data_IF_635457785930
#
_entry.id   IF_635457785930
#
_cell.length_a   1.000
_cell.length_b   1.000
_cell.length_c   1.000
_cell.angle_alpha   90.00
_cell.angle_beta   90.00
_cell.angle_gamma   90.00
#
_symmetry.space_group_name_H-M   'P 1'
#
loop_
_entity.id
_entity.type
_entity.pdbx_description
1 polymer ?
#
# COMPACT_ATOMS: atom_id res chain seq x y z
N UNK A 1 -21.12 -14.52 -2.65
CA UNK A 1 -19.95 -13.80 -3.33
C UNK A 1 -19.81 -14.08 -5.06
N UNK A 2 -20.16 -13.67 -6.27
CA UNK A 2 -20.16 -13.98 -7.27
C UNK A 2 -18.81 -13.69 -8.31
N UNK A 3 -17.86 -12.89 -7.94
CA UNK A 3 -16.80 -12.34 -8.45
C UNK A 3 -15.56 -11.98 -7.64
N UNK A 4 -14.59 -12.49 -7.62
CA UNK A 4 -13.52 -12.40 -7.05
C UNK A 4 -12.28 -11.97 -8.02
N UNK A 5 -12.10 -10.40 -7.67
CA UNK A 5 -11.15 -10.06 -9.00
C UNK A 5 -9.59 -11.00 -8.28
N UNK A 6 -9.34 -11.48 -9.78
CA UNK A 6 -7.73 -11.91 -9.69
C UNK A 6 -7.12 -10.83 -11.06
N UNK A 7 -5.66 -11.50 -11.27
CA UNK A 7 -5.21 -10.98 -12.37
C UNK A 7 -5.65 -12.07 -14.05
N UNK A 8 -6.26 -12.51 -13.84
CA UNK A 8 -6.93 -13.52 -15.07
C UNK A 8 -8.28 -12.87 -14.69
N UNK A 9 -9.44 -12.86 -13.90
CA UNK A 9 -10.41 -11.70 -13.97
C UNK A 9 -10.70 -10.39 -14.66
N UNK A 10 -9.31 -9.63 -14.26
CA UNK A 10 -9.30 -8.20 -14.55
C UNK A 10 -9.44 -8.00 -16.18
N UNK A 11 -9.88 -8.71 -17.01
CA UNK A 11 -9.44 -8.15 -18.46
C UNK A 11 -11.17 -7.93 -19.33
N UNK A 12 -12.15 -8.91 -18.35
CA UNK A 12 -13.52 -8.73 -18.63
C UNK A 12 -14.35 -8.89 -17.39
N UNK A 13 -14.42 -7.60 -16.55
CA UNK A 13 -15.24 -7.49 -15.32
C UNK A 13 -16.51 -7.76 -15.62
N UNK A 14 -17.15 -8.47 -14.75
CA UNK A 14 -18.87 -8.34 -15.09
C UNK A 14 -19.27 -6.99 -15.11
N UNK A 15 -20.63 -6.47 -15.69
CA UNK A 15 -21.07 -5.50 -15.69
C UNK A 15 -21.37 -5.31 -14.33
N UNK A 16 -22.00 -5.94 -13.78
CA UNK A 16 -21.94 -5.60 -11.89
C UNK A 16 -21.53 -5.30 -11.40
N UNK A 17 -20.12 -5.42 -11.94
CA UNK A 17 -18.83 -4.59 -10.87
C UNK A 17 -18.95 -3.36 -11.08
N UNK A 18 -19.07 -2.81 -12.41
CA UNK A 18 -18.95 -1.53 -12.71
C UNK A 18 -20.04 -0.86 -12.22
N UNK A 19 -21.34 -1.24 -12.16
CA UNK A 19 -22.21 -0.51 -11.83
C UNK A 19 -22.11 -0.69 -10.11
N UNK A 20 -21.52 -1.64 -9.21
CA UNK A 20 -21.21 -1.09 -7.97
C UNK A 20 -20.01 -0.09 -7.46
N UNK A 21 -19.21 -0.33 -8.32
CA UNK A 21 -18.15 1.00 -8.29
C UNK A 21 -18.88 1.99 -9.04
N UNK A 22 -19.79 2.13 -10.01
CA UNK A 22 -20.23 3.46 -10.01
C UNK A 22 -21.20 4.08 -8.46
N UNK A 23 -21.84 3.33 -8.35
CA UNK A 23 -22.64 3.82 -7.22
C UNK A 23 -21.95 3.93 -5.93
N UNK A 24 -20.83 3.56 -5.32
CA UNK A 24 -19.98 3.77 -4.93
C UNK A 24 -19.35 4.87 -5.06
N UNK A 25 -18.84 5.09 -6.13
CA UNK A 25 -18.01 6.63 -6.54
C UNK A 25 -19.19 7.34 -6.40
N UNK A 26 -20.51 7.40 -6.62
CA UNK A 26 -21.20 8.57 -6.47
C UNK A 26 -21.46 8.93 -4.88
N UNK A 27 -21.37 7.63 -3.71
CA UNK A 27 -21.46 7.94 -2.65
C UNK A 27 -20.23 8.91 -2.30
N UNK A 28 -19.08 7.96 -2.53
CA UNK A 28 -17.70 8.62 -2.08
C UNK A 28 -17.90 10.57 -2.73
N UNK A 29 -18.24 10.48 -3.69
CA UNK A 29 -18.41 12.18 -4.61
C UNK A 29 -19.19 12.79 -3.71
N UNK A 30 -20.57 12.19 -3.17
CA UNK A 30 -21.05 13.30 -2.12
C UNK A 30 -20.71 13.94 -0.92
N UNK A 31 -19.90 13.06 -0.01
CA UNK A 31 -18.94 13.07 1.07
C UNK A 31 -17.25 13.91 0.26
N UNK A 32 -17.12 14.17 -0.82
CA UNK A 32 -15.93 15.14 -0.44
C UNK A 32 -15.73 16.16 0.01
N UNK A 33 -14.49 16.54 0.45
CA UNK A 33 -14.48 18.21 1.33
C UNK A 33 -14.35 17.42 2.87
N UNK A 34 -15.12 16.13 3.16
CA UNK A 34 -15.22 16.04 4.83
C UNK A 34 -14.17 16.25 5.15
N UNK A 35 -14.06 16.25 6.77
CA UNK A 35 -12.75 16.69 7.47
C UNK A 35 -12.46 15.42 8.41
N UNK A 36 -11.50 14.53 8.00
CA UNK A 36 -10.67 13.32 9.10
C UNK A 36 -9.83 14.00 9.79
N UNK A 37 -10.03 13.12 10.68
CA UNK A 37 -9.22 13.24 12.06
C UNK A 37 -8.30 11.86 12.16
N UNK A 38 -7.54 12.64 12.77
CA UNK A 38 -6.05 10.82 13.33
C UNK A 38 -7.16 9.77 13.98
N UNK A 39 -6.64 8.62 13.88
CA UNK A 39 -6.91 7.47 15.18
C UNK A 39 -5.97 7.07 16.15
N UNK A 40 -6.39 7.28 17.11
CA UNK A 40 -4.99 7.32 18.72
C UNK A 40 -6.08 6.78 19.78
N UNK A 41 -5.87 5.38 20.32
CA UNK A 41 -6.16 4.87 21.54
C UNK A 41 -7.84 4.45 21.11
N UNK A 42 -8.49 4.14 20.13
CA UNK A 42 -9.42 3.66 19.99
C UNK A 42 -10.61 4.77 19.51
N UNK A 43 -9.82 6.16 19.74
CA UNK A 43 -11.33 7.27 19.58
C UNK A 43 -9.99 8.23 18.00
N UNK A 44 -11.24 8.93 17.40
CA UNK A 44 -10.59 9.91 16.48
C UNK A 44 -10.60 11.43 17.14
N UNK A 45 -9.12 11.69 17.16
CA UNK A 45 -8.62 12.86 17.65
C UNK A 45 -8.36 13.90 16.51
N UNK A 46 -8.97 15.08 17.08
CA UNK A 46 -8.30 16.50 16.05
C UNK A 46 -7.01 16.34 16.61
N UNK A 47 -6.26 17.48 15.04
CA UNK A 47 -5.03 17.93 15.34
C UNK A 47 -5.00 19.29 14.82
N UNK A 48 -3.77 19.87 15.69
CA UNK A 48 -3.95 21.60 15.35
C UNK A 48 -4.04 21.83 14.18
N UNK A 49 -3.44 20.85 13.16
CA UNK A 49 -3.39 21.43 11.62
C UNK A 49 -4.10 20.46 10.76
N UNK A 50 -4.98 20.90 10.03
CA UNK A 50 -5.09 20.26 8.68
C UNK A 50 -4.95 20.63 7.45
N UNK A 51 -4.48 19.81 6.59
CA UNK A 51 -4.70 19.85 5.11
C UNK A 51 -5.40 19.36 4.08
N UNK A 52 -5.76 20.13 2.81
CA UNK A 52 -6.98 19.64 1.99
C UNK A 52 -5.68 18.40 0.87
N UNK A 53 -6.13 17.57 0.72
CA UNK A 53 -5.78 16.42 -0.32
C UNK A 53 -6.69 16.51 -1.22
N UNK A 54 -6.47 17.09 -2.55
CA UNK A 54 -7.02 17.33 -3.91
C UNK A 54 -7.03 15.84 -5.00
N UNK A 55 -6.11 14.86 -4.78
CA UNK A 55 -5.51 14.06 -5.85
C UNK A 55 -4.81 14.14 -6.62
N UNK A 56 -4.72 13.08 -7.40
CA UNK A 56 -3.60 13.90 -8.86
C UNK A 56 -4.90 13.63 -10.15
N UNK A 57 -6.08 13.91 -9.97
CA UNK A 57 -6.37 13.61 -11.12
C UNK A 57 -7.36 15.45 -11.96
N UNK A 58 -8.04 16.38 -10.76
CA UNK A 58 -8.02 17.46 -10.75
C UNK A 58 -7.52 18.01 -9.62
N UNK A 59 -6.68 18.92 -9.75
CA UNK A 59 -6.31 19.73 -7.81
C UNK A 59 -7.14 20.43 -7.64
N UNK A 60 -8.54 21.29 -8.24
CA UNK A 60 -9.55 21.56 -7.87
C UNK A 60 -10.36 21.11 -7.38
N UNK A 61 -10.30 19.83 -7.56
CA UNK A 61 -11.51 18.64 -6.55
C UNK A 61 -10.72 18.73 -5.18
N UNK A 62 -11.34 18.82 -4.05
CA UNK A 62 -10.87 18.16 -2.41
C UNK A 62 -11.69 17.66 -2.48
N UNK A 63 -10.62 16.37 -2.20
CA UNK A 63 -11.15 15.16 -1.32
C UNK A 63 -11.43 15.23 -0.20
N UNK A 64 -10.90 16.42 0.42
CA UNK A 64 -11.20 16.22 1.94
C UNK A 64 -9.91 16.60 2.74
N UNK A 65 -10.00 17.49 4.13
CA UNK A 65 -9.22 17.86 4.97
C UNK A 65 -8.62 17.22 5.53
N UNK A 66 -7.36 16.55 6.31
CA UNK A 66 -6.66 15.49 6.69
C UNK A 66 -6.39 16.19 7.71
N UNK A 67 -6.60 15.72 9.23
CA UNK A 67 -5.55 15.85 10.17
C UNK A 67 -3.92 16.01 9.76
N UNK A 68 -2.90 16.68 10.54
CA UNK A 68 -1.70 16.62 10.25
C UNK A 68 -0.88 16.25 11.66
N UNK A 69 -0.19 15.54 11.86
CA UNK A 69 0.02 14.93 13.03
C UNK A 69 1.48 15.69 13.11
N UNK A 70 1.23 16.13 14.73
CA UNK A 70 2.62 16.89 15.00
C UNK A 70 3.17 15.74 15.80
N UNK A 71 5.01 16.18 16.24
CA UNK A 71 5.23 14.91 17.19
C UNK A 71 4.52 14.74 18.44
N UNK A 72 3.82 15.96 18.89
CA UNK A 72 3.25 15.61 19.91
C UNK A 72 1.73 14.06 19.85
N UNK A 73 0.95 14.43 18.69
CA UNK A 73 0.76 13.58 18.69
C UNK A 73 1.07 11.40 17.92
N UNK A 74 2.21 12.11 17.92
CA UNK A 74 3.57 10.64 17.77
C UNK A 74 3.26 10.11 19.28
N UNK A 75 3.81 11.09 20.10
CA UNK A 75 3.95 10.74 21.80
C UNK A 75 2.57 9.96 22.21
N UNK A 76 1.55 10.59 21.81
CA UNK A 76 0.17 9.79 22.36
C UNK A 76 -0.04 8.76 21.70
N UNK A 77 0.09 8.63 20.40
CA UNK A 77 -0.07 7.10 19.81
C UNK A 77 0.90 6.19 20.22
N UNK A 78 2.02 6.64 20.31
CA UNK A 78 2.98 5.64 20.84
C UNK A 78 2.81 4.91 22.38
N UNK A 79 2.21 6.17 23.09
CA UNK A 79 2.22 5.41 24.64
C UNK A 79 0.66 5.23 24.46
N UNK A 80 -0.14 5.08 23.72
CA UNK A 80 -1.96 4.56 23.70
C UNK A 80 -0.91 3.24 22.97
N UNK A 81 -0.20 3.17 22.23
CA UNK A 81 0.12 1.66 21.86
C UNK A 81 1.31 0.82 22.70
N UNK A 82 2.13 1.55 23.46
CA UNK A 82 2.69 0.91 24.28
C UNK A 82 1.58 0.31 25.93
N UNK A 83 0.60 0.86 26.02
CA UNK A 83 -0.31 1.37 27.21
C UNK A 83 -1.21 -0.02 26.85
N UNK A 84 -1.79 -0.25 25.52
CA UNK A 84 -1.99 -1.59 25.04
C UNK A 84 -1.55 -2.81 24.85
N UNK A 85 -0.57 -2.71 24.78
CA UNK A 85 0.35 -3.31 24.39
C UNK A 85 0.49 -5.08 25.87
N UNK A 86 0.70 -4.89 26.96
CA UNK A 86 0.62 -6.16 27.82
C UNK A 86 -1.04 -6.94 27.68
N UNK A 87 -2.23 -6.17 27.42
CA UNK A 87 -3.01 -6.61 27.57
C UNK A 87 -3.36 -7.45 26.08
N UNK A 88 -2.62 -6.54 24.83
CA UNK A 88 -3.48 -7.41 23.85
C UNK A 88 -1.89 -8.49 23.50
N UNK A 89 -0.55 -8.56 24.11
CA UNK A 89 -0.04 -9.69 23.93
C UNK A 89 -0.38 -10.77 24.83
N UNK A 90 -1.20 -10.30 25.73
CA UNK A 90 -1.76 -11.39 26.67
C UNK A 90 -3.30 -12.08 26.07
N UNK A 91 -4.01 -11.52 24.78
CA UNK A 91 -4.78 -11.72 24.64
C UNK A 91 -4.94 -13.36 24.00
N UNK A 92 -5.73 -14.35 23.96
CA UNK A 92 -5.16 -15.58 23.30
C UNK A 92 -4.94 -15.25 21.76
N UNK A 93 -4.37 -16.48 21.34
CA UNK A 93 -4.10 -16.31 20.09
C UNK A 93 -5.27 -16.54 18.83
N UNK A 94 -6.39 -17.49 19.10
CA UNK A 94 -7.52 -17.61 18.53
C UNK A 94 -8.45 -16.44 18.52
N UNK A 95 -8.49 -15.65 19.56
CA UNK A 95 -9.03 -14.29 19.71
C UNK A 95 -8.85 -13.29 18.40
N UNK A 96 -7.39 -13.02 18.41
CA UNK A 96 -6.37 -12.06 17.46
C UNK A 96 -7.09 -12.24 16.12
N UNK A 97 -6.93 -13.59 15.80
CA UNK A 97 -7.29 -14.16 14.38
C UNK A 97 -8.68 -14.03 14.18
N UNK A 98 -9.56 -14.00 15.25
CA UNK A 98 -11.19 -13.94 15.10
C UNK A 98 -10.90 -12.26 14.67
N UNK A 99 -10.54 -11.13 15.64
CA UNK A 99 -10.29 -10.07 15.46
C UNK A 99 -10.01 -9.62 13.91
N UNK A 100 -8.95 -10.23 13.45
CA UNK A 100 -8.12 -9.75 12.15
C UNK A 100 -9.28 -10.40 10.82
N UNK A 101 -9.74 -11.94 10.68
CA UNK A 101 -10.81 -11.82 10.30
C UNK A 101 -11.79 -11.05 10.16
N UNK A 102 -12.36 -10.66 11.44
CA UNK A 102 -13.90 -9.57 11.86
C UNK A 102 -13.24 -7.81 10.88
N UNK A 103 -11.91 -7.75 10.35
CA UNK A 103 -11.93 -6.60 9.95
C UNK A 103 -11.55 -6.47 8.21
N UNK A 104 -11.49 -8.31 8.37
CA UNK A 104 -11.32 -8.81 6.76
C UNK A 104 -12.49 -8.20 6.06
N UNK A 105 -13.69 -8.88 6.82
CA UNK A 105 -15.35 -9.02 6.97
C UNK A 105 -15.53 -7.24 6.72
N UNK A 106 -15.32 -6.64 7.52
CA UNK A 106 -15.37 -5.25 7.76
C UNK A 106 -15.10 -4.30 6.26
N UNK A 107 -13.79 -4.80 5.65
CA UNK A 107 -13.39 -4.01 4.25
C UNK A 107 -13.97 -4.68 3.65
N UNK A 108 -14.15 -6.05 3.53
CA UNK A 108 -15.00 -6.54 1.95
C UNK A 108 -16.23 -6.12 1.75
N UNK A 109 -17.35 -6.06 3.05
CA UNK A 109 -18.42 -5.18 2.72
C UNK A 109 -18.27 -3.77 2.53
N UNK A 110 -16.92 -2.84 2.53
CA UNK A 110 -17.25 -1.95 1.68
C UNK A 110 -15.72 -1.68 0.58
N UNK A 111 -15.57 -2.94 0.05
CA UNK A 111 -14.75 -2.70 -0.91
C UNK A 111 -14.64 -2.08 -2.03
N UNK A 112 -15.89 -1.27 -2.56
CA UNK A 112 -16.19 -0.59 -3.48
C UNK A 112 -16.10 0.84 -3.31
N UNK A 113 -16.55 1.14 -2.03
CA UNK A 113 -16.05 2.70 -1.60
C UNK A 113 -14.61 2.94 -1.13
N UNK A 114 -14.00 1.85 -0.77
CA UNK A 114 -12.63 1.88 -0.27
C UNK A 114 -11.83 2.18 -1.59
N UNK A 115 -12.47 1.47 -2.89
CA UNK A 115 -11.49 0.99 -4.36
C UNK A 115 -12.14 2.81 -4.73
N UNK A 116 -13.27 3.08 -4.52
CA UNK A 116 -13.41 4.44 -5.28
C UNK A 116 -13.01 5.85 -4.59
N UNK A 117 -12.55 5.34 -3.32
CA UNK A 117 -11.63 6.55 -2.96
C UNK A 117 -9.90 6.61 -2.98
N UNK A 118 -9.43 4.73 -3.51
CA UNK A 118 -8.43 4.98 -4.33
C UNK A 118 -7.92 5.27 -5.20
N UNK A 119 -8.91 5.05 -6.11
CA UNK A 119 -9.15 5.59 -7.44
C UNK A 119 -9.43 7.36 -7.29
N UNK A 120 -9.69 8.20 -6.90
CA UNK A 120 -9.71 9.03 -6.53
C UNK A 120 -8.22 9.81 -5.99
N UNK A 121 -7.84 9.50 -5.10
CA UNK A 121 -6.65 9.99 -4.20
C UNK A 121 -5.64 9.44 -4.85
N UNK A 122 -5.16 8.18 -5.46
CA UNK A 122 -3.88 7.68 -6.04
C UNK A 122 -4.37 7.91 -7.50
N UNK A 123 -5.08 8.24 -8.03
CA UNK A 123 -5.47 8.36 -9.42
C UNK A 123 -5.00 6.66 -10.27
N UNK A 124 -5.41 5.87 -9.57
CA UNK A 124 -5.84 4.60 -10.03
C UNK A 124 -6.84 3.64 -10.88
N UNK A 125 -6.80 3.22 -11.87
CA UNK A 125 -8.29 2.97 -12.82
C UNK A 125 -8.77 1.24 -11.81
N UNK A 126 -10.09 1.48 -12.00
CA UNK A 126 -11.11 0.80 -10.93
C UNK A 126 -10.42 -0.58 -10.95
N UNK A 127 -9.90 -1.03 -11.78
CA UNK A 127 -9.06 -2.33 -11.56
C UNK A 127 -8.14 -2.28 -10.64
N UNK A 128 -7.45 -1.53 -10.72
CA UNK A 128 -5.90 -1.17 -9.86
C UNK A 128 -6.39 -1.03 -8.38
N UNK A 129 -7.22 0.50 -8.37
CA UNK A 129 -8.03 0.32 -7.08
C UNK A 129 -8.67 -0.70 -6.20
N UNK A 130 -9.59 -1.92 -7.08
CA UNK A 130 -10.30 -2.75 -6.71
C UNK A 130 -9.43 -4.00 -5.88
N UNK A 131 -8.13 -4.13 -6.90
CA UNK A 131 -7.08 -4.82 -6.98
C UNK A 131 -6.56 -4.82 -5.42
N UNK A 132 -6.25 -3.36 -4.98
CA UNK A 132 -5.57 -3.21 -3.80
C UNK A 132 -6.65 -3.05 -2.38
N UNK A 133 -8.20 -2.99 -3.20
CA UNK A 133 -8.54 -2.67 -1.98
C UNK A 133 -8.87 -4.50 -1.23
N UNK A 134 -8.88 -5.53 -2.38
CA UNK A 134 -9.17 -6.62 -1.96
C UNK A 134 -7.84 -7.36 -2.17
N UNK A 135 -6.52 -6.66 -2.35
CA UNK A 135 -5.03 -7.52 -1.99
C UNK A 135 -5.08 -7.60 -0.63
N UNK A 136 -5.71 -6.02 0.00
CA UNK A 136 -5.67 -5.69 1.69
C UNK A 136 -6.31 -6.59 2.61
N UNK A 137 -7.73 -6.52 1.79
CA UNK A 137 -8.56 -8.21 2.88
C UNK A 137 -7.94 -9.24 2.93
N UNK A 138 -7.18 -9.76 1.42
CA UNK A 138 -6.58 -10.87 1.23
C UNK A 138 -5.40 -11.25 2.40
N UNK A 139 -4.47 -9.92 2.77
CA UNK A 139 -3.41 -9.92 3.91
C UNK A 139 -4.25 -10.15 5.40
N UNK A 140 -5.21 -9.58 5.62
CA UNK A 140 -5.77 -9.39 6.97
C UNK A 140 -6.29 -11.18 7.07
N UNK A 141 -6.96 -11.73 6.21
CA UNK A 141 -7.52 -13.13 5.99
C UNK A 141 -5.86 -13.98 5.88
N UNK A 142 -5.43 -14.44 5.39
CA UNK A 142 -3.94 -14.54 4.79
C UNK A 142 -3.33 -15.10 6.01
N UNK A 143 -2.71 -13.67 6.51
CA UNK A 143 -1.81 -13.60 8.20
C UNK A 143 -2.66 -14.19 9.01
N UNK A 144 -3.87 -14.31 9.21
CA UNK A 144 -4.89 -15.14 10.32
C UNK A 144 -4.69 -16.34 10.36
N UNK A 145 -5.15 -17.09 8.73
CA UNK A 145 -5.14 -18.21 8.80
C UNK A 145 -3.57 -18.69 8.55
N UNK A 146 -2.19 -17.92 8.01
CA UNK A 146 -1.25 -18.66 8.48
C UNK A 146 -0.73 -18.58 9.70
N UNK A 147 -0.90 -17.79 10.72
CA UNK A 147 -0.69 -17.79 12.01
C UNK A 147 -1.62 -19.05 12.69
N UNK A 148 -2.54 -19.42 12.36
CA UNK A 148 -3.31 -20.06 13.47
C UNK A 148 -2.93 -21.43 12.55
N UNK A 149 -2.52 -21.43 11.25
CA UNK A 149 -1.58 -23.10 10.90
C UNK A 149 -1.02 -23.31 11.45
N UNK A 150 0.47 -22.38 11.94
CA UNK A 150 1.01 -22.66 12.37
C UNK A 150 0.87 -22.69 14.11
N UNK A 151 0.12 -23.14 14.59
CA UNK A 151 -0.44 -22.81 15.59
C UNK A 151 0.52 -21.89 16.77
N UNK A 152 0.13 -20.65 16.27
CA UNK A 152 0.86 -19.44 16.75
C UNK A 152 2.17 -19.50 17.08
N UNK A 153 2.63 -20.29 16.17
CA UNK A 153 4.27 -20.33 16.51
C UNK A 153 4.90 -20.66 17.68
N UNK A 154 3.90 -21.37 18.50
CA UNK A 154 4.51 -22.17 19.80
C UNK A 154 4.37 -23.94 19.25
N UNK A 155 5.94 -24.12 19.45
CA UNK A 155 6.32 -25.26 19.32
C UNK A 155 6.38 -26.55 20.39
N UNK A 156 5.72 -27.20 21.00
CA UNK A 156 6.78 -28.35 22.11
C UNK A 156 8.03 -28.92 21.07
N UNK A 157 8.98 -28.63 21.58
CA UNK A 157 10.25 -29.40 21.41
C UNK A 157 10.56 -30.83 21.50
N UNK A 158 11.35 -31.44 21.62
CA UNK A 158 11.96 -33.22 22.00
C UNK A 158 12.12 -32.85 22.94
N UNK A 159 12.30 -33.66 24.15
CA UNK A 159 13.02 -33.74 25.38
C UNK A 159 14.45 -34.13 25.05
N UNK A 160 15.10 -33.91 25.47
CA UNK A 160 16.79 -33.76 26.12
C UNK A 160 16.86 -35.61 25.77
N UNK A 161 17.96 -36.26 25.37
CA UNK A 161 17.96 -37.45 26.19
C UNK A 161 18.86 -38.05 26.58
N UNK A 162 18.49 -37.53 28.45
CA UNK A 162 18.79 -37.22 29.41
C UNK A 162 18.75 -38.62 30.06
N UNK A 163 19.44 -39.52 30.61
CA UNK A 163 19.06 -40.50 31.46
C UNK A 163 18.53 -40.19 32.64
N UNK A 164 16.98 -40.26 33.21
CA UNK A 164 16.80 -40.60 34.22
C UNK A 164 16.41 -39.15 34.49
N UNK A 165 16.31 -38.06 33.53
CA UNK A 165 15.19 -36.61 33.62
C UNK A 165 14.94 -36.84 32.39
N UNK A 166 13.44 -35.72 32.85
CA UNK A 166 12.24 -35.21 31.98
C UNK A 166 12.45 -34.22 31.51
N UNK A 167 13.06 -33.34 30.48
CA UNK A 167 13.09 -32.07 29.81
C UNK A 167 12.17 -31.98 29.42
N UNK A 168 11.27 -30.80 29.45
CA UNK A 168 10.05 -30.36 28.69
C UNK A 168 10.35 -28.83 27.82
N UNK A 169 10.98 -29.00 26.52
CA UNK A 169 11.31 -28.09 25.67
C UNK A 169 10.25 -27.34 24.87
N UNK A 170 10.31 -25.78 24.54
CA UNK A 170 9.35 -25.53 24.04
C UNK A 170 9.78 -24.14 23.29
N UNK A 171 9.59 -24.12 21.73
CA UNK A 171 10.09 -22.72 20.75
C UNK A 171 9.11 -21.97 20.91
N UNK A 172 8.67 -20.47 21.04
CA UNK A 172 8.06 -19.67 21.20
C UNK A 172 8.23 -18.66 20.70
N UNK A 173 7.34 -18.12 19.39
CA UNK A 173 7.66 -16.40 18.65
C UNK A 173 6.83 -15.98 19.85
N UNK A 174 7.42 -14.62 20.49
CA UNK A 174 7.28 -13.83 20.83
C UNK A 174 6.60 -12.45 20.20
N UNK A 175 5.50 -11.49 20.70
CA UNK A 175 5.65 -10.29 19.75
C UNK A 175 6.87 -9.49 20.65
N UNK A 176 7.56 -8.36 19.35
CA UNK A 176 8.43 -7.21 20.00
C UNK A 176 8.01 -6.27 20.76
N UNK A 177 6.58 -5.35 20.40
CA UNK A 177 6.19 -4.35 21.21
C UNK A 177 5.35 -3.78 20.28
N UNK A 178 5.39 -2.29 20.19
CA UNK A 178 4.87 -1.25 19.64
C UNK A 178 5.68 -1.09 17.86
N UNK A 179 4.75 -1.84 17.19
CA UNK A 179 5.09 -1.77 15.67
C UNK A 179 4.58 -0.89 14.96
N UNK A 180 6.07 0.22 14.23
CA UNK A 180 5.73 0.78 13.49
C UNK A 180 5.57 0.90 11.88
N UNK A 181 4.86 0.74 11.58
CA UNK A 181 4.25 0.95 9.76
C UNK A 181 4.52 2.39 9.24
N UNK A 182 4.85 2.34 8.01
CA UNK A 182 5.52 3.57 7.14
C UNK A 182 5.16 3.38 5.56
N UNK A 183 4.03 3.78 5.18
CA UNK A 183 3.31 3.14 4.02
C UNK A 183 3.63 4.05 2.97
N UNK A 184 4.09 3.79 1.41
CA UNK A 184 4.25 4.36 0.67
C UNK A 184 2.43 5.19 -0.06
N UNK A 185 2.53 6.04 -0.91
CA UNK A 185 1.44 6.57 -1.83
C UNK A 185 0.90 5.42 -2.80
N UNK A 186 1.71 4.60 -3.15
CA UNK A 186 1.21 3.68 -4.72
C UNK A 186 0.68 2.25 -3.88
N UNK A 187 0.69 1.94 -2.63
CA UNK A 187 -0.43 0.92 -2.12
C UNK A 187 -0.99 1.38 -1.05
N UNK A 188 -1.11 2.73 -0.51
CA UNK A 188 -1.28 2.82 0.45
C UNK A 188 -2.26 2.31 1.69
N UNK A 189 -3.10 1.49 1.14
CA UNK A 189 -4.24 0.71 1.69
C UNK A 189 -3.03 -0.74 2.14
N UNK A 190 -2.77 -1.43 1.16
CA UNK A 190 -2.13 -2.80 1.02
C UNK A 190 -1.22 -2.68 1.89
N UNK A 191 -0.13 -1.71 1.38
CA UNK A 191 1.55 -1.61 2.50
C UNK A 191 1.38 -1.12 3.68
N UNK A 192 -0.14 -0.23 4.11
CA UNK A 192 -0.39 0.03 5.53
C UNK A 192 -1.03 -1.52 6.41
N UNK A 193 -2.01 -1.92 5.58
CA UNK A 193 -3.12 -2.89 5.95
C UNK A 193 -1.69 -4.48 6.78
N UNK A 194 -1.23 -5.05 5.15
CA UNK A 194 -1.01 -6.08 5.14
C UNK A 194 0.40 -5.78 6.24
N UNK A 195 1.33 -5.11 6.33
CA UNK A 195 2.42 -5.30 7.74
C UNK A 195 1.50 -5.06 8.87
N UNK A 196 0.49 -3.89 8.61
CA UNK A 196 -0.38 -4.37 10.18
C UNK A 196 -0.89 -5.47 10.30
N UNK A 197 -1.86 -6.21 10.04
CA UNK A 197 -1.98 -7.32 9.86
C UNK A 197 -1.27 -8.42 10.78
N UNK A 198 -0.01 -8.86 9.93
CA UNK A 198 0.95 -9.40 10.73
C UNK A 198 1.57 -8.95 11.83
N UNK A 199 1.21 -7.76 12.12
CA UNK A 199 2.44 -7.52 13.40
C UNK A 199 0.85 -7.65 14.56
N UNK A 200 -0.29 -6.89 14.17
CA UNK A 200 -1.42 -7.45 14.90
C UNK A 200 -1.70 -8.75 15.45
N UNK A 201 -1.57 -9.73 14.21
CA UNK A 201 -1.85 -11.38 15.06
C UNK A 201 -0.88 -11.81 15.76
N UNK A 202 0.35 -11.49 15.42
CA UNK A 202 1.09 -12.14 16.44
C UNK A 202 1.60 -11.40 17.47
N UNK A 203 0.66 -10.44 18.44
CA UNK A 203 0.38 -9.93 19.51
C UNK A 203 1.18 -8.63 19.59
N UNK A 204 1.65 -7.90 18.42
CA UNK A 204 2.07 -6.39 18.58
C UNK A 204 1.21 -5.74 18.57
N UNK A 205 1.24 -4.47 19.25
CA UNK A 205 0.36 -2.82 18.82
C UNK A 205 0.98 -2.45 17.54
N UNK A 206 0.57 -1.73 16.92
CA UNK A 206 0.75 -0.96 15.68
C UNK A 206 0.48 0.37 15.56
N UNK A 207 1.72 1.33 15.07
CA UNK A 207 0.97 2.68 14.70
C UNK A 207 1.42 3.04 13.19
N UNK A 208 0.49 3.36 12.69
CA UNK A 208 0.69 3.09 11.04
C UNK A 208 0.98 4.42 10.96
N UNK A 209 1.83 4.91 10.24
CA UNK A 209 1.93 6.07 9.33
C UNK A 209 1.84 6.24 7.56
N UNK A 210 0.52 6.99 7.17
CA UNK A 210 0.02 6.91 5.95
C UNK A 210 1.14 7.92 4.97
N UNK A 211 1.06 7.86 3.71
CA UNK A 211 2.22 9.43 2.70
C UNK A 211 1.48 9.99 2.97
N UNK A 212 1.75 11.62 2.69
CA UNK A 212 1.39 12.52 2.78
C UNK A 212 -0.08 13.01 1.88
N UNK A 213 0.60 12.42 0.13
CA UNK A 213 0.04 12.42 -0.55
C UNK A 213 -1.32 11.22 -0.66
N UNK A 214 -1.41 10.32 0.31
CA UNK A 214 -2.50 9.62 0.24
C UNK A 214 -3.19 9.60 1.84
N UNK A 215 -3.38 10.13 2.65
CA UNK A 215 -3.75 10.29 3.68
C UNK A 215 -5.33 9.22 4.18
N UNK A 216 -6.14 9.73 3.16
CA UNK A 216 -7.86 9.52 3.28
C UNK A 216 -7.30 7.70 3.26
N UNK A 217 -6.54 6.53 2.15
CA UNK A 217 -6.59 4.77 2.38
C UNK A 217 -6.14 4.87 3.69
N UNK A 218 -5.44 5.39 4.36
CA UNK A 218 -4.90 5.30 6.12
C UNK A 218 -5.74 5.25 6.87
N UNK A 219 -6.45 6.23 6.50
CA UNK A 219 -8.06 6.98 7.71
C UNK A 219 -9.32 5.75 7.09
N UNK A 220 -9.44 5.38 6.19
CA UNK A 220 -10.54 4.41 5.70
C UNK A 220 -10.01 2.59 6.44
N UNK A 221 -8.70 2.48 6.82
CA UNK A 221 -7.99 1.15 7.27
C UNK A 221 -8.51 1.20 8.91
N UNK A 222 -8.08 2.65 9.15
CA UNK A 222 -8.85 2.70 10.59
C UNK A 222 -9.95 2.94 10.61
N UNK A 223 -11.13 3.38 10.10
CA UNK A 223 -12.45 3.22 10.22
C UNK A 223 -12.63 1.80 10.07
N UNK A 224 -12.28 1.08 9.41
CA UNK A 224 -12.38 -0.52 9.68
C UNK A 224 -11.67 -1.58 10.49
N UNK A 225 -10.86 -1.02 10.82
CA UNK A 225 -10.07 -1.18 12.37
C UNK A 225 -10.49 -1.17 13.41
N UNK A 226 -11.47 0.18 13.67
CA UNK A 226 -12.36 0.38 14.36
C UNK A 226 -13.36 -0.30 14.83
N UNK A 227 -14.55 -0.48 13.40
CA UNK A 227 -15.92 -1.42 13.19
C UNK A 227 -15.30 -2.14 13.37
N UNK A 228 -14.79 -3.42 13.27
CA UNK A 228 -14.36 -4.44 13.87
C UNK A 228 -14.40 -4.88 15.00
N UNK A 229 -14.12 -3.59 16.23
CA UNK A 229 -13.71 -3.78 17.69
C UNK A 229 -12.57 -4.27 17.63
N UNK A 230 -11.26 -4.14 17.36
CA UNK A 230 -10.07 -4.07 17.90
C UNK A 230 -9.96 -3.32 18.78
N UNK A 231 -9.17 -3.66 20.49
CA UNK A 231 -9.29 -2.96 21.55
C UNK A 231 -8.65 -1.41 21.29
N UNK A 232 -8.44 -0.32 22.21
CA UNK A 232 -7.98 1.13 22.49
C UNK A 232 -7.06 0.66 22.16
N UNK A 233 -5.79 1.28 21.71
CA UNK A 233 -5.09 1.52 21.80
C UNK A 233 -3.91 0.94 20.79
N UNK A 234 -4.54 -0.41 20.16
CA UNK A 234 -3.53 -1.62 19.44
C UNK A 234 -3.67 -1.43 18.45
N UNK A 235 -4.37 0.01 17.42
CA UNK A 235 -3.81 -0.37 16.24
C UNK A 235 -4.27 1.70 16.49
N UNK A 236 -3.33 2.37 15.78
CA UNK A 236 -3.10 3.90 15.99
C UNK A 236 -2.96 4.35 14.48
N UNK A 237 -3.59 5.11 13.54
CA UNK A 237 -3.25 5.85 12.53
C UNK A 237 -2.73 7.33 12.56
N UNK A 238 -1.21 7.85 12.20
CA UNK A 238 -1.34 9.09 11.86
C UNK A 238 -1.41 9.69 10.42
N UNK A 239 -1.37 10.43 10.25
CA UNK A 239 -0.99 10.93 8.74
C UNK A 239 -0.09 12.27 8.70
N UNK A 240 0.89 12.57 8.11
CA UNK A 240 1.51 13.57 8.29
C UNK A 240 2.57 13.20 7.82
N UNK A 241 3.97 14.67 7.73
CA UNK A 241 5.20 14.79 6.76
C UNK A 241 6.40 13.41 7.22
N UNK A 242 6.45 12.57 6.42
CA UNK A 242 8.11 11.96 6.50
C UNK A 242 9.09 12.23 7.75
N UNK A 243 9.51 13.49 7.64
CA UNK A 243 10.46 14.32 8.01
C UNK A 243 10.02 14.44 10.00
N UNK A 244 9.00 15.07 10.26
CA UNK A 244 8.17 15.40 11.35
C UNK A 244 7.74 14.00 12.21
N UNK A 245 6.59 13.46 11.54
CA UNK A 245 6.06 12.40 11.91
C UNK A 245 6.57 11.15 11.75
N UNK A 246 7.24 10.77 10.53
CA UNK A 246 8.24 9.29 10.26
C UNK A 246 9.13 9.27 11.31
N UNK A 247 10.36 10.40 11.26
CA UNK A 247 11.41 10.38 12.13
C UNK A 247 10.89 10.27 13.75
N UNK A 248 10.27 11.02 14.37
CA UNK A 248 9.97 11.01 15.15
C UNK A 248 9.47 9.40 15.79
N UNK A 249 8.63 8.87 15.18
CA UNK A 249 7.90 8.00 15.13
C UNK A 249 9.42 6.77 15.62
N UNK A 250 9.88 6.35 14.24
CA UNK A 250 11.38 5.84 14.34
C UNK A 250 12.10 5.75 15.26
N UNK A 251 12.10 7.02 15.72
CA UNK A 251 13.44 7.03 17.23
C UNK A 251 12.88 7.11 18.70
N UNK A 252 11.44 6.89 18.75
CA UNK A 252 10.70 6.97 19.94
C UNK A 252 11.33 5.78 20.52
N UNK A 253 11.20 5.50 21.41
CA UNK A 253 11.94 4.73 22.65
C UNK A 253 11.14 3.64 22.78
N UNK A 254 10.00 3.37 22.58
CA UNK A 254 8.66 2.58 22.59
C UNK A 254 8.65 1.78 20.69
N UNK A 255 9.80 2.41 20.04
CA UNK A 255 9.58 1.35 18.94
C UNK A 255 10.19 0.26 18.77
N UNK A 256 9.22 -0.88 18.75
CA UNK A 256 10.03 -2.34 19.20
C UNK A 256 10.46 -2.81 17.74
N UNK A 257 10.07 -2.45 16.74
CA UNK A 257 10.48 -2.55 15.36
C UNK A 257 9.31 -2.27 14.16
N UNK A 258 10.07 -2.01 12.83
CA UNK A 258 9.30 -1.31 12.07
C UNK A 258 9.00 -1.90 10.84
N UNK A 259 8.32 -1.52 9.97
CA UNK A 259 7.81 -2.12 8.14
C UNK A 259 7.62 -0.99 7.59
N UNK A 260 8.67 -0.72 6.67
CA UNK A 260 9.13 0.96 5.94
C UNK A 260 9.01 0.16 4.25
N UNK A 261 7.88 0.70 3.97
CA UNK A 261 8.12 0.95 2.11
C UNK A 261 8.56 1.99 1.39
N UNK A 262 9.65 2.24 0.30
CA UNK A 262 9.95 3.75 0.04
C UNK A 262 11.40 3.77 -0.25
N UNK A 263 11.61 4.85 -0.55
CA UNK A 263 12.88 4.68 -1.48
C UNK A 263 13.75 3.97 -0.72
N UNK A 264 14.93 3.84 -1.40
CA UNK A 264 16.50 3.01 -1.32
C UNK A 264 17.43 3.96 0.01
N UNK A 265 17.09 5.14 -0.72
CA UNK A 265 18.03 6.24 0.57
C UNK A 265 17.31 6.71 1.60
N UNK A 266 16.10 6.40 1.93
CA UNK A 266 15.44 6.57 2.97
C UNK A 266 15.45 4.80 4.09
N UNK A 267 15.32 3.84 3.30
CA UNK A 267 15.23 2.41 3.67
C UNK A 267 16.86 2.11 4.03
N UNK A 268 17.15 2.44 3.82
CA UNK A 268 19.07 2.14 4.13
C UNK A 268 19.21 2.75 6.06
N UNK A 269 18.64 4.34 5.34
CA UNK A 269 19.25 4.91 6.79
C UNK A 269 18.24 4.63 7.67
N UNK A 270 17.08 4.34 7.74
CA UNK A 270 15.94 3.29 8.66
C UNK A 270 16.51 2.32 9.28
N UNK A 271 17.23 1.23 8.19
CA UNK A 271 17.95 0.38 8.65
C UNK A 271 18.86 0.44 9.75
N UNK A 272 20.20 1.77 9.34
CA UNK A 272 20.94 1.95 9.96
C UNK A 272 20.81 2.26 11.62
N UNK A 273 19.87 3.06 11.45
CA UNK A 273 19.30 3.69 13.08
C UNK A 273 18.43 2.71 13.38
N UNK A 274 17.46 1.64 13.11
CA UNK A 274 17.10 0.47 14.17
C UNK A 274 18.35 -0.66 14.14
N UNK A 275 19.42 -0.86 13.69
CA UNK A 275 20.30 -0.99 14.11
C UNK A 275 21.55 -0.91 15.06
N UNK A 276 21.22 0.73 15.33
CA UNK A 276 22.20 1.42 15.96
C UNK A 276 22.04 2.16 17.38
N UNK A 277 20.93 1.04 17.83
CA UNK A 277 19.77 1.75 19.14
C UNK A 277 20.76 0.71 20.14
N UNK A 278 20.19 0.90 21.61
CA UNK A 278 21.02 0.15 22.53
C UNK A 278 20.90 -1.30 22.45
N UNK A 279 19.56 -2.00 21.39
CA UNK A 279 19.81 -3.11 20.61
C UNK A 279 19.45 -2.97 19.88
N UNK A 280 19.72 -3.69 18.47
CA UNK A 280 19.22 -4.38 16.89
C UNK A 280 17.99 -4.46 17.12
N UNK A 281 17.04 -3.28 16.67
CA UNK A 281 15.22 -3.63 16.43
C UNK A 281 15.38 -3.94 15.01
N UNK A 282 14.09 -4.93 14.59
CA UNK A 282 13.80 -5.70 13.33
C UNK A 282 13.20 -3.89 12.59
N UNK A 283 13.99 -4.42 11.34
CA UNK A 283 13.67 -3.75 10.10
C UNK A 283 13.51 -3.88 9.02
N UNK A 284 12.20 -3.78 8.53
CA UNK A 284 11.39 -4.62 7.06
C UNK A 284 11.25 -3.55 6.28
N UNK A 285 12.85 -3.58 5.17
CA UNK A 285 12.45 -2.28 4.69
C UNK A 285 12.49 -3.11 3.33
N UNK A 286 10.89 -2.34 2.65
CA UNK A 286 10.95 -2.52 0.99
C UNK A 286 11.36 -1.64 0.16
N UNK A 287 12.03 -1.58 -0.79
CA UNK A 287 12.46 -0.44 -1.44
C UNK A 287 12.19 -0.03 -2.77
N UNK A 288 12.39 0.46 -3.33
CA UNK A 288 12.30 0.29 -5.38
C UNK A 288 13.45 -0.29 -5.88
N UNK A 289 12.72 -0.89 -6.73
CA UNK A 289 13.46 -1.56 -7.99
C UNK A 289 13.75 -1.00 -9.67
N UNK A 290 14.68 -1.83 -10.31
CA UNK A 290 14.40 -1.74 -11.58
C UNK A 290 14.59 -2.38 -12.28
N UNK A 291 13.07 -3.41 -12.56
CA UNK A 291 12.71 -4.28 -12.67
C UNK A 291 13.11 -5.20 -14.34
N UNK A 292 13.62 -6.20 -14.82
CA UNK A 292 13.51 -6.37 -16.36
C UNK A 292 12.76 -7.58 -16.71
N UNK A 293 12.55 -7.19 -17.89
CA UNK A 293 11.84 -8.56 -18.62
C UNK A 293 13.12 -9.30 -19.89
N UNK A 294 13.10 -10.53 -19.92
CA UNK A 294 14.07 -10.83 -20.86
C UNK A 294 13.28 -12.23 -21.70
N UNK A 295 13.32 -11.18 -23.27
CA UNK A 295 12.01 -12.00 -24.36
C UNK A 295 13.33 -12.64 -25.36
N UNK A 296 12.79 -14.18 -25.00
CA UNK A 296 13.65 -14.82 -25.97
C UNK A 296 13.15 -14.99 -27.42
N UNK A 297 14.27 -15.02 -28.27
CA UNK A 297 13.41 -16.08 -29.76
C UNK A 297 12.09 -16.72 -29.43
N UNK A 298 12.12 -18.01 -29.09
CA UNK A 298 11.01 -18.73 -28.59
C UNK A 298 9.85 -18.16 -28.17
N UNK A 299 9.97 -16.91 -27.90
CA UNK A 299 8.49 -16.30 -26.86
C UNK A 299 7.89 -15.85 -27.41
N UNK A 300 6.43 -16.37 -27.37
CA UNK A 300 4.83 -16.17 -27.74
C UNK A 300 5.00 -14.05 -28.16
N UNK A 301 5.00 -13.26 -28.87
CA UNK A 301 5.28 -12.28 -28.76
C UNK A 301 4.11 -11.44 -28.59
N UNK A 302 2.82 -12.27 -28.63
CA UNK A 302 2.09 -11.60 -28.36
C UNK A 302 1.43 -11.58 -26.99
N UNK A 303 2.08 -12.54 -26.45
CA UNK A 303 1.91 -12.78 -25.21
C UNK A 303 2.88 -11.95 -24.20
N UNK A 304 4.14 -11.80 -24.95
CA UNK A 304 5.06 -10.87 -24.27
C UNK A 304 4.71 -9.83 -24.36
N UNK A 305 4.26 -8.95 -25.59
CA UNK A 305 3.87 -7.56 -25.80
C UNK A 305 3.00 -7.07 -24.62
N UNK A 306 1.26 -7.59 -24.45
CA UNK A 306 0.26 -7.71 -24.00
C UNK A 306 1.10 -7.67 -22.06
N UNK A 307 1.66 -8.68 -21.60
CA UNK A 307 2.30 -8.44 -20.34
C UNK A 307 3.31 -7.69 -20.11
N UNK A 308 4.08 -7.17 -21.14
CA UNK A 308 4.77 -6.11 -21.12
C UNK A 308 4.09 -4.80 -20.92
N UNK A 309 2.98 -4.55 -21.72
CA UNK A 309 2.74 -3.41 -21.62
C UNK A 309 2.19 -2.83 -20.08
N UNK A 310 1.19 -4.07 -19.75
CA UNK A 310 0.35 -3.97 -18.59
C UNK A 310 1.38 -3.65 -17.14
N UNK A 311 2.29 -3.88 -17.67
CA UNK A 311 3.98 -4.51 -16.03
C UNK A 311 4.25 -3.33 -16.38
N UNK A 312 4.41 -2.33 -17.72
CA UNK A 312 5.29 -1.65 -17.41
C UNK A 312 4.39 0.15 -17.26
N UNK A 313 3.19 -0.26 -17.78
CA UNK A 313 2.22 1.15 -17.56
C UNK A 313 1.30 1.07 -16.68
N UNK A 314 0.71 -0.42 -16.15
CA UNK A 314 -0.26 -0.28 -15.22
C UNK A 314 0.45 0.56 -13.80
N UNK A 315 -1.07 1.46 -13.55
CA UNK A 315 -0.77 2.96 -12.67
C UNK A 315 0.42 3.26 -12.87
N UNK A 316 0.55 3.83 -14.57
CA UNK A 316 1.76 4.88 -14.63
C UNK A 316 2.87 4.36 -14.27
N UNK A 317 3.35 3.08 -14.30
CA UNK A 317 4.58 2.87 -13.86
C UNK A 317 4.94 2.66 -12.35
N UNK A 318 4.32 3.30 -11.82
CA UNK A 318 4.39 4.07 -10.29
C UNK A 318 4.32 2.67 -9.33
N UNK A 319 5.32 1.36 -9.53
CA UNK A 319 4.93 0.89 -8.83
C UNK A 319 6.62 -0.21 -8.78
N UNK A 320 6.77 -0.28 -7.47
CA UNK A 320 8.13 -1.28 -7.04
C UNK A 320 8.77 -2.25 -8.15
N UNK A 321 7.61 -3.16 -8.54
CA UNK A 321 7.59 -4.14 -8.98
C UNK A 321 7.63 -3.54 -10.96
N UNK A 322 7.27 -2.15 -11.50
CA UNK A 322 7.20 -1.75 -12.46
C UNK A 322 8.06 -3.02 -13.46
N UNK A 323 7.76 -3.05 -14.62
CA UNK A 323 9.11 -3.01 -16.25
C UNK A 323 9.27 -2.29 -16.16
N UNK A 324 10.79 -1.87 -15.90
CA UNK A 324 11.15 -0.77 -16.43
C UNK A 324 12.70 -0.67 -17.27
N UNK A 325 13.21 -2.08 -17.54
CA UNK A 325 13.99 -2.64 -18.43
C UNK A 325 13.68 -3.78 -19.48
N UNK A 326 13.98 -3.58 -20.59
CA UNK A 326 13.40 -4.98 -21.63
C UNK A 326 14.90 -5.17 -22.40
N UNK A 327 15.34 -6.71 -21.81
CA UNK A 327 16.02 -7.48 -22.60
C UNK A 327 15.66 -8.44 -23.84
N UNK A 328 15.87 -8.39 -25.00
CA UNK A 328 15.34 -8.82 -26.51
C UNK A 328 16.76 -9.53 -26.88
N UNK A 329 15.97 -10.75 -27.76
CA UNK A 329 16.77 -11.26 -28.46
C UNK A 329 16.71 -10.98 -29.96
N UNK A 330 18.13 -10.62 -30.54
CA UNK A 330 17.97 -9.31 -31.71
C UNK A 330 16.94 -10.02 -32.72
N UNK A 331 16.98 -11.53 -33.04
CA UNK A 331 15.85 -12.09 -34.04
C UNK A 331 14.40 -11.62 -33.68
N UNK A 332 13.69 -11.36 -32.80
CA UNK A 332 12.53 -10.95 -32.43
C UNK A 332 12.24 -9.29 -32.40
N UNK A 333 13.11 -8.47 -31.91
CA UNK A 333 12.92 -7.33 -31.63
C UNK A 333 12.71 -6.07 -32.40
N UNK A 334 12.53 -6.18 -33.36
CA UNK A 334 11.73 -5.48 -34.48
C UNK A 334 10.24 -5.85 -34.36
N UNK A 335 10.12 -6.84 -34.24
CA UNK A 335 8.58 -7.57 -34.28
C UNK A 335 8.04 -7.63 -33.08
N UNK A 336 9.13 -7.55 -32.18
CA UNK A 336 8.16 -6.94 -30.43
C UNK A 336 8.24 -6.06 -30.24
N UNK A 337 9.18 -4.61 -31.26
CA UNK A 337 8.70 -3.54 -30.98
C UNK A 337 7.40 -2.87 -31.52
N UNK A 338 7.48 -3.29 -33.17
CA UNK A 338 5.90 -2.88 -33.27
C UNK A 338 4.36 -2.93 -32.79
N UNK A 339 4.31 -4.41 -31.99
CA UNK A 339 3.69 -4.82 -30.93
C UNK A 339 3.47 -4.13 -29.63
N UNK A 340 4.32 -3.54 -29.63
CA UNK A 340 4.74 -2.74 -28.03
C UNK A 340 3.94 -1.36 -28.50
N UNK A 341 4.48 -0.77 -29.90
CA UNK A 341 3.90 0.30 -30.45
C UNK A 341 2.51 0.32 -30.41
N UNK A 342 1.80 -0.97 -30.89
CA UNK A 342 0.35 -0.80 -30.85
C UNK A 342 -0.37 -0.99 -29.37
N UNK A 343 0.27 -1.81 -28.90
CA UNK A 343 -0.48 -1.81 -27.43
C UNK A 343 0.01 -0.29 -26.79
N UNK A 344 0.83 0.14 -26.62
CA UNK A 344 0.58 1.48 -26.05
C UNK A 344 0.29 2.76 -26.70
N UNK A 345 -0.32 3.02 -27.69
CA UNK A 345 -1.40 3.73 -28.66
C UNK A 345 -1.97 3.19 -28.44
N UNK A 346 -2.94 2.28 -28.04
CA UNK A 346 -4.19 1.62 -27.46
C UNK A 346 -4.07 1.71 -26.06
N UNK A 347 -3.44 2.66 -25.72
CA UNK A 347 -4.05 3.08 -24.12
C UNK A 347 -4.16 4.05 -23.92
N UNK A 348 -6.11 4.24 -23.57
CA UNK A 348 -6.87 5.08 -22.93
C UNK A 348 -6.11 5.91 -21.95
N UNK A 349 -5.57 6.95 -21.71
CA UNK A 349 -5.76 7.75 -20.87
C UNK A 349 -6.34 8.85 -20.80
N UNK A 350 -7.17 8.84 -19.05
CA UNK A 350 -8.17 9.67 -18.82
C UNK A 350 -8.67 9.82 -17.57
N UNK A 351 -9.43 10.40 -17.23
CA UNK A 351 -10.22 10.01 -15.66
C UNK A 351 -10.16 8.62 -15.49
N UNK A 352 -9.58 7.98 -14.42
CA UNK A 352 -9.59 6.49 -13.99
C UNK A 352 -10.71 6.21 -13.24
N UNK A 353 -11.75 7.17 -13.01
CA UNK A 353 -12.94 6.84 -12.67
C UNK A 353 -13.69 6.07 -13.47
N UNK A 354 -13.38 6.52 -15.12
CA UNK A 354 -14.17 5.87 -16.06
C UNK A 354 -13.60 4.55 -16.77
N UNK A 355 -14.73 3.96 -16.78
CA UNK A 355 -14.64 1.99 -17.81
C UNK A 355 -13.73 2.33 -18.53
N UNK A 356 -13.59 2.95 -19.41
CA UNK A 356 -12.50 3.10 -20.54
C UNK A 356 -11.12 3.61 -20.31
N UNK A 357 -10.90 4.19 -18.96
CA UNK A 357 -9.45 4.90 -18.82
C UNK A 357 -8.84 3.88 -18.35
N UNK A 358 -7.84 3.29 -19.03
CA UNK A 358 -6.97 2.42 -19.06
C UNK A 358 -5.62 2.95 -18.10
N UNK A 359 -5.46 4.25 -17.89
CA UNK A 359 -4.68 5.40 -17.34
C UNK A 359 -4.87 5.97 -16.95
N UNK A 360 -4.52 6.83 -15.89
CA UNK A 360 -4.75 7.50 -14.76
C UNK A 360 -3.87 8.58 -14.76
N UNK A 361 -3.56 9.54 -14.25
CA UNK A 361 -2.24 11.05 -13.83
C UNK A 361 -1.33 10.11 -12.93
N UNK A 362 -0.18 10.37 -13.05
CA UNK A 362 0.61 10.17 -11.63
C UNK A 362 0.34 10.84 -10.54
N UNK A 363 1.15 10.85 -9.44
CA UNK A 363 0.77 10.87 -7.83
C UNK A 363 0.74 12.60 -7.51
N UNK A 364 1.56 13.34 -8.34
CA UNK A 364 1.83 14.47 -7.62
C UNK A 364 2.69 15.26 -8.98
N UNK A 365 2.53 16.71 -8.80
CA UNK A 365 3.56 17.33 -9.80
C UNK A 365 5.47 16.76 -9.80
N UNK A 366 5.66 16.80 -8.49
CA UNK A 366 6.88 16.39 -7.96
C UNK A 366 7.35 14.86 -8.83
N UNK A 367 6.48 13.79 -9.19
CA UNK A 367 6.84 12.73 -9.75
C UNK A 367 6.33 12.98 -11.90
N UNK A 368 5.42 13.52 -11.91
CA UNK A 368 5.19 14.54 -13.43
C UNK A 368 6.42 14.81 -13.59
N UNK A 369 7.06 15.50 -13.03
CA UNK A 369 8.80 16.61 -13.29
C UNK A 369 10.13 15.40 -13.83
N UNK A 370 9.87 14.20 -12.50
CA UNK A 370 10.48 13.42 -12.35
C UNK A 370 10.82 12.90 -13.45
N UNK A 371 8.84 12.37 -14.21
CA UNK A 371 8.99 11.61 -15.70
C UNK A 371 9.65 12.40 -16.89
N UNK A 372 9.27 13.69 -16.87
CA UNK A 372 9.85 14.53 -18.24
C UNK A 372 11.10 14.67 -17.83
N UNK A 373 12.05 15.23 -17.11
CA UNK A 373 13.59 15.27 -16.99
C UNK A 373 14.01 14.03 -17.22
N UNK A 374 13.87 12.67 -17.11
CA UNK A 374 14.08 11.67 -17.37
C UNK A 374 13.75 11.25 -19.01
N UNK A 375 12.71 11.83 -19.45
CA UNK A 375 12.60 11.02 -20.81
C UNK A 375 13.67 12.69 -22.07
N UNK A 376 13.80 13.74 -20.89
CA UNK A 376 14.45 14.80 -21.94
C UNK A 376 16.33 14.04 -21.61
N UNK A 377 16.47 13.50 -20.49
CA UNK A 377 17.75 12.77 -20.18
C UNK A 377 18.08 11.63 -21.81
N UNK A 378 17.19 10.90 -21.65
CA UNK A 378 16.72 9.60 -22.92
C UNK A 378 17.18 10.42 -24.05
N UNK A 379 16.55 11.57 -24.75
CA UNK A 379 16.67 12.23 -25.68
C UNK A 379 17.85 12.65 -25.65
N UNK A 380 18.88 13.55 -24.47
CA UNK A 380 20.03 13.76 -24.76
C UNK A 380 21.21 12.80 -24.61
N UNK A 381 20.69 12.01 -24.23
CA UNK A 381 21.72 10.56 -24.16
C UNK A 381 21.64 9.75 -25.63
N UNK A 382 20.70 10.02 -26.89
CA UNK A 382 20.93 9.35 -27.86
C UNK A 382 19.97 8.02 -27.85
N UNK A 383 18.84 8.25 -26.89
CA UNK A 383 17.82 6.96 -26.85
C UNK A 383 16.62 7.21 -27.66
N UNK A 384 16.85 6.24 -28.63
CA UNK A 384 15.53 6.71 -30.31
C UNK A 384 13.91 6.24 -28.90
N UNK A 385 13.32 7.43 -29.22
CA UNK A 385 11.62 7.18 -28.66
C UNK A 385 10.94 7.02 -29.49
N UNK A 386 10.50 5.89 -28.86
CA UNK A 386 9.47 5.15 -30.25
C UNK A 386 8.10 5.47 -30.05
N UNK A 387 7.51 5.61 -28.83
CA UNK A 387 6.23 6.04 -28.41
C UNK A 387 6.03 7.12 -27.11
N UNK A 388 4.86 7.58 -27.31
CA UNK A 388 4.43 8.54 -25.78
C UNK A 388 5.16 9.80 -25.82
N UNK A 389 5.84 10.48 -26.62
CA UNK A 389 6.03 11.66 -26.88
C UNK A 389 5.36 12.77 -26.89
N UNK A 390 5.24 13.39 -25.50
CA UNK A 390 4.36 14.70 -25.13
C UNK A 390 3.51 14.60 -23.84
N UNK A 391 3.41 15.64 -22.93
CA UNK A 391 3.00 16.53 -21.72
C UNK A 391 1.22 16.32 -21.92
N UNK A 392 0.20 15.64 -21.63
CA UNK A 392 -1.22 15.76 -22.02
C UNK A 392 -1.29 17.19 -20.99
N UNK A 393 -1.18 18.18 -21.06
CA UNK A 393 -1.51 19.51 -20.55
C UNK A 393 -2.44 20.61 -20.91
N UNK A 394 -3.25 20.18 -21.36
CA UNK A 394 -4.13 20.76 -22.39
C UNK A 394 -5.59 20.14 -22.26
N UNK A 395 -7.19 20.67 -21.90
CA UNK A 395 -8.20 20.34 -22.34
C UNK A 395 -8.37 19.34 -20.75
N UNK A 396 -8.98 18.38 -21.43
CA UNK A 396 -9.26 17.65 -19.83
C UNK A 396 -7.90 17.12 -18.52
N UNK A 397 -7.08 17.60 -19.07
CA UNK A 397 -5.90 16.73 -18.35
C UNK A 397 -5.20 18.19 -17.66
N UNK A 398 -5.56 19.64 -17.88
CA UNK A 398 -5.39 20.59 -17.87
C UNK A 398 -5.18 20.84 -16.02
N UNK A 399 -5.57 20.49 -15.23
CA UNK A 399 -6.03 20.50 -13.75
C UNK A 399 -5.10 19.15 -13.12
N UNK A 400 -4.98 18.17 -13.90
CA UNK A 400 -4.16 16.88 -13.13
C UNK A 400 -3.01 16.82 -13.23
N UNK A 401 -1.97 15.72 -13.05
CA UNK A 401 -0.85 15.28 -13.27
C UNK A 401 -0.62 14.17 -14.28
N UNK A 402 -0.76 14.42 -15.62
CA UNK A 402 -0.67 13.43 -16.50
C UNK A 402 0.32 13.47 -17.42
#
# INVERSE_FOLDING_TARGET
>A
MSFRLTYATMFDPPEAMHERFDSALATVRAGLGARHLLHVGGEDRPAARYAACSGPIDRRVVLGEFAVASRHDVTMAMESAEAAYPAWRGTPAAERVRLLRRVADVMEARVYEISAALALEVGKNRMEALGEAQETVDFFRHYADDFESHGGYDHELPNDPLPGVVSRNRSVMRPYGTWVVIAPFNFPLALAGGPAAAALVTGNTVVVKGATDTPWAGRLLADCVRDAGLPPGVFNYLSGSGRDVGEALVAHPHTAGITFTGSVAVGRRLMQQMAGGAYPRPCIAEMGGKNPCIVTAGANLDDAAAGIVRSAYGMGGQKCSALSRLYVEEPVADALIERLRAGIAAIRVGDPCLRESWLGPVINAAAAAGHHRYVDELAKGGAHLVAGVGALEHGAFAHGHY
#
